data_IF_671395282400
#
_entry.id   IF_671395282400
#
_cell.length_a   1.000
_cell.length_b   1.000
_cell.length_c   1.000
_cell.angle_alpha   90.00
_cell.angle_beta   90.00
_cell.angle_gamma   90.00
#
_symmetry.space_group_name_H-M   'P 1'
#
loop_
_entity.id
_entity.type
_entity.pdbx_description
1 polymer ?
#
# COMPACT_ATOMS: atom_id res chain seq x y z
N UNK A 1 -12.05 8.62 -19.36
CA UNK A 1 -10.85 9.40 -18.17
C UNK A 1 -10.66 8.21 -16.76
N UNK A 2 -12.03 8.16 -16.35
CA UNK A 2 -11.78 6.75 -15.21
C UNK A 2 -10.66 5.82 -15.19
N UNK A 3 -10.52 4.96 -16.51
CA UNK A 3 -9.65 3.79 -16.50
C UNK A 3 -8.19 4.21 -16.25
N UNK A 4 -7.47 5.70 -16.70
CA UNK A 4 -6.41 5.89 -16.34
C UNK A 4 -5.69 6.37 -15.07
N UNK A 5 -6.79 7.21 -14.35
CA UNK A 5 -6.36 6.97 -13.23
C UNK A 5 -6.30 5.56 -12.39
N UNK A 6 -7.41 4.69 -12.39
CA UNK A 6 -7.30 3.77 -12.11
C UNK A 6 -6.25 3.13 -11.85
N UNK A 7 -5.78 2.90 -13.30
CA UNK A 7 -4.80 2.13 -13.87
C UNK A 7 -3.37 2.42 -13.08
N UNK A 8 -3.26 3.57 -13.31
CA UNK A 8 -2.25 3.77 -12.53
C UNK A 8 -2.19 3.79 -11.11
N UNK A 9 -3.23 3.95 -10.12
CA UNK A 9 -3.18 3.60 -9.04
C UNK A 9 -3.39 1.91 -8.41
N UNK A 10 -3.51 1.28 -9.79
CA UNK A 10 -3.48 -0.33 -9.28
C UNK A 10 -1.85 -0.53 -9.26
N UNK A 11 -1.22 0.02 -10.44
CA UNK A 11 0.19 0.22 -10.68
C UNK A 11 1.02 0.24 -9.58
N UNK A 12 0.92 1.44 -8.95
CA UNK A 12 1.32 1.97 -7.82
C UNK A 12 1.12 0.61 -6.58
N UNK A 13 -0.15 0.61 -6.31
CA UNK A 13 -0.44 -0.65 -5.48
C UNK A 13 0.57 -2.11 -5.84
N UNK A 14 0.31 -2.52 -7.47
CA UNK A 14 1.11 -3.75 -7.66
C UNK A 14 2.48 -3.30 -6.68
N UNK A 15 3.38 -2.48 -6.92
CA UNK A 15 5.08 -1.97 -6.64
C UNK A 15 5.04 -2.20 -4.99
N UNK A 16 3.55 -1.65 -4.77
CA UNK A 16 4.03 -1.51 -2.58
C UNK A 16 3.70 -2.98 -2.37
N UNK A 17 2.92 -4.08 -3.30
CA UNK A 17 2.69 -5.28 -2.54
C UNK A 17 4.02 -6.54 -3.00
N UNK A 18 4.60 -6.12 -4.08
CA UNK A 18 6.35 -6.57 -4.51
C UNK A 18 6.88 -6.13 -3.16
N UNK A 19 7.34 -4.91 -2.84
CA UNK A 19 7.64 -4.83 -1.98
C UNK A 19 7.62 -5.40 -0.75
N UNK A 20 6.32 -4.82 -0.38
CA UNK A 20 6.07 -5.69 1.17
C UNK A 20 6.52 -7.54 0.97
N UNK A 21 6.06 -7.92 0.05
CA UNK A 21 6.99 -9.71 -0.51
C UNK A 21 8.04 -9.84 0.10
N UNK A 22 8.76 -9.01 -0.67
CA UNK A 22 9.49 -8.92 -0.63
C UNK A 22 10.58 -9.01 0.98
N UNK A 23 10.17 -8.35 1.50
CA UNK A 23 10.49 -7.75 2.89
C UNK A 23 10.15 -8.38 3.88
N UNK A 24 8.61 -8.95 3.48
CA UNK A 24 8.24 -10.05 4.76
C UNK A 24 9.10 -11.08 4.27
N UNK A 25 9.87 -11.74 3.42
CA UNK A 25 10.34 -12.91 2.89
C UNK A 25 11.66 -12.59 3.46
N UNK A 26 12.84 -11.71 3.30
CA UNK A 26 14.02 -11.51 3.97
C UNK A 26 14.57 -10.85 4.71
N UNK A 27 13.49 -9.92 5.40
CA UNK A 27 13.43 -8.84 6.51
C UNK A 27 12.36 -9.22 7.22
N UNK A 28 11.56 -9.75 7.72
CA UNK A 28 9.99 -9.22 8.26
C UNK A 28 10.08 -8.30 9.17
N UNK A 29 11.00 -8.36 10.36
CA UNK A 29 11.33 -7.55 11.61
C UNK A 29 11.43 -5.96 11.20
N UNK A 30 11.73 -5.58 10.04
CA UNK A 30 11.74 -4.20 9.42
C UNK A 30 10.45 -3.82 8.60
N UNK A 31 9.81 -4.98 8.32
CA UNK A 31 8.38 -4.39 7.47
C UNK A 31 7.36 -3.65 7.80
N UNK A 32 6.94 -3.16 9.34
CA UNK A 32 5.69 -2.21 9.54
C UNK A 32 6.46 -1.41 9.34
N UNK A 33 7.88 -1.25 9.52
CA UNK A 33 8.63 0.25 9.85
C UNK A 33 8.70 0.98 8.05
N UNK A 34 9.39 -0.21 7.33
CA UNK A 34 9.60 0.34 5.80
C UNK A 34 8.94 0.54 5.37
N UNK A 35 7.20 -0.29 5.53
CA UNK A 35 6.18 0.08 5.11
C UNK A 35 5.25 1.60 5.69
N UNK A 36 5.31 2.04 6.41
CA UNK A 36 4.91 3.07 7.40
C UNK A 36 5.70 4.58 6.50
N UNK A 37 7.47 4.11 6.08
CA UNK A 37 7.91 4.97 5.24
C UNK A 37 7.65 5.28 4.30
N UNK A 38 7.46 4.03 3.29
CA UNK A 38 7.35 4.59 2.33
C UNK A 38 6.07 4.55 1.85
N UNK A 39 4.61 4.35 2.68
CA UNK A 39 3.53 5.32 2.88
C UNK A 39 3.40 6.94 3.30
N UNK A 40 4.31 7.27 3.79
CA UNK A 40 4.55 8.32 4.33
C UNK A 40 5.04 9.80 2.97
N UNK A 41 6.11 8.61 1.98
CA UNK A 41 7.03 9.31 1.52
C UNK A 41 6.07 9.41 0.00
N UNK A 42 4.77 8.27 -0.19
CA UNK A 42 3.84 8.02 -0.99
C UNK A 42 3.10 9.69 -1.14
N UNK A 43 2.67 9.46 0.23
CA UNK A 43 1.31 10.55 0.42
C UNK A 43 2.15 12.08 0.22
N UNK A 44 3.91 12.24 0.50
CA UNK A 44 4.34 13.45 0.41
C UNK A 44 4.26 13.85 -1.03
N UNK A 45 5.00 12.58 -1.92
CA UNK A 45 4.66 12.76 -3.35
C UNK A 45 3.37 12.96 -3.93
N UNK A 46 2.20 12.37 -3.72
CA UNK A 46 0.93 13.10 -4.29
C UNK A 46 0.86 14.61 -3.67
N UNK A 47 1.20 14.92 -2.74
CA UNK A 47 0.85 16.35 -1.82
C UNK A 47 1.77 17.48 -2.91
N UNK A 48 3.49 16.55 -3.33
CA UNK A 48 4.06 17.48 -3.98
C UNK A 48 3.77 17.66 -5.70
N UNK A 49 3.22 16.42 -5.96
CA UNK A 49 2.61 16.70 -7.41
C UNK A 49 1.98 17.32 -7.36
N UNK A 50 0.77 17.34 -6.77
CA UNK A 50 -0.12 18.46 -6.85
C UNK A 50 -0.08 19.44 -6.92
N UNK A 51 0.76 19.95 -5.75
CA UNK A 51 1.64 21.62 -5.88
C UNK A 51 2.05 22.02 -7.09
N UNK A 52 3.04 21.23 -7.50
CA UNK A 52 3.74 21.34 -9.09
C UNK A 52 2.76 21.39 -10.27
N UNK A 53 1.78 20.58 -10.19
CA UNK A 53 0.82 20.80 -11.34
C UNK A 53 -0.92 21.46 -10.90
N UNK A 54 -0.72 22.30 -9.64
CA UNK A 54 -2.34 23.14 -9.44
C UNK A 54 -2.48 24.53 -10.72
N UNK A 55 -1.32 24.72 -10.65
CA UNK A 55 -1.07 25.81 -11.89
C UNK A 55 -1.14 25.37 -13.43
N UNK A 56 -1.01 23.86 -14.14
CA UNK A 56 -0.48 23.53 -14.74
C UNK A 56 -1.68 22.29 -15.50
N UNK A 57 -1.50 21.41 -15.06
CA UNK A 57 -2.24 20.18 -15.27
C UNK A 57 -3.36 20.05 -14.48
N UNK A 58 -3.93 20.15 -13.18
CA UNK A 58 -4.66 20.49 -12.43
C UNK A 58 -5.46 21.66 -12.55
N UNK A 59 -5.77 22.80 -13.69
CA UNK A 59 -5.88 24.01 -13.71
C UNK A 59 -7.77 23.67 -14.04
N UNK A 60 -8.29 22.83 -15.08
CA UNK A 60 -9.33 22.44 -14.90
C UNK A 60 -9.71 21.36 -14.08
N UNK A 61 -10.04 21.49 -12.99
CA UNK A 61 -10.30 20.33 -11.98
C UNK A 61 -11.34 20.55 -11.95
N UNK A 62 -12.52 19.41 -12.79
CA UNK A 62 -14.28 19.55 -12.24
C UNK A 62 -14.63 18.71 -11.31
N UNK A 63 -15.77 18.33 -11.07
CA UNK A 63 -16.47 17.97 -9.95
C UNK A 63 -16.15 16.41 -10.26
N UNK A 64 -16.25 16.11 -11.29
CA UNK A 64 -16.30 14.59 -11.77
C UNK A 64 -14.60 13.67 -11.63
N UNK A 65 -13.52 14.63 -11.72
CA UNK A 65 -12.07 14.55 -11.68
C UNK A 65 -11.91 14.82 -10.35
N UNK A 66 -12.64 15.76 -9.60
CA UNK A 66 -12.85 15.86 -8.28
C UNK A 66 -13.02 14.48 -7.41
N UNK A 67 -14.02 13.97 -7.83
CA UNK A 67 -14.83 12.72 -7.08
C UNK A 67 -13.87 11.52 -6.99
N UNK A 68 -13.68 11.15 -8.31
CA UNK A 68 -12.30 10.30 -9.09
C UNK A 68 -11.24 10.19 -8.10
N UNK A 69 -10.48 10.96 -8.19
CA UNK A 69 -9.41 11.22 -7.28
C UNK A 69 -9.90 10.96 -5.01
N UNK A 70 -10.88 11.47 -5.40
CA UNK A 70 -11.08 11.38 -3.58
C UNK A 70 -11.26 10.12 -3.62
N UNK A 71 -12.30 9.16 -4.54
CA UNK A 71 -12.20 7.78 -4.29
C UNK A 71 -10.68 6.62 -4.43
N UNK A 72 -10.13 7.26 -5.17
CA UNK A 72 -8.57 6.58 -4.97
C UNK A 72 -7.44 7.15 -3.71
N UNK A 73 -8.32 8.36 -3.72
CA UNK A 73 -7.27 8.31 -2.31
C UNK A 73 -7.87 7.79 -0.95
N UNK A 74 -9.14 7.49 -1.14
CA UNK A 74 -9.98 6.98 0.33
C UNK A 74 -9.63 5.31 -0.20
N UNK A 75 -9.10 4.72 -1.83
CA UNK A 75 -8.88 3.67 -1.75
C UNK A 75 -7.86 3.31 -1.19
N UNK A 76 -6.61 4.12 -1.25
CA UNK A 76 -5.07 3.53 -0.53
C UNK A 76 -5.23 4.21 0.33
N UNK A 77 -6.60 5.00 1.53
CA UNK A 77 -6.16 4.95 2.87
C UNK A 77 -6.66 3.71 3.73
N UNK A 78 -7.72 3.46 2.74
CA UNK A 78 -8.33 2.06 3.38
C UNK A 78 -7.60 0.56 3.16
N UNK A 79 -6.87 0.66 2.19
CA UNK A 79 -6.38 -0.65 1.82
C UNK A 79 -4.88 -0.32 2.38
N UNK A 80 -4.13 1.07 2.74
CA UNK A 80 -2.82 1.12 3.60
C UNK A 80 -3.26 1.26 4.95
N UNK A 81 -4.14 1.44 5.24
CA UNK A 81 -4.46 2.03 6.85
C UNK A 81 -3.77 1.35 7.96
N UNK A 82 -2.98 0.36 7.80
CA UNK A 82 -2.23 -0.47 8.64
C UNK A 82 -0.71 0.22 8.81
N UNK A 83 -0.41 0.98 7.89
CA UNK A 83 0.86 1.32 7.73
C UNK A 83 0.76 2.70 7.82
N UNK A 84 -0.42 3.47 7.59
CA UNK A 84 -0.69 5.04 7.95
C UNK A 84 0.15 5.43 9.29
N UNK A 85 0.68 6.40 8.88
CA UNK A 85 0.96 7.45 10.04
C UNK A 85 0.49 8.18 10.31
N UNK A 86 0.41 9.00 11.52
CA UNK A 86 -0.18 10.49 12.08
C UNK A 86 0.39 11.28 11.27
N UNK A 87 0.99 11.54 10.54
CA UNK A 87 2.29 12.46 9.45
C UNK A 87 1.25 11.98 8.36
N UNK A 88 1.69 10.69 8.08
CA UNK A 88 0.71 10.47 6.42
C UNK A 88 -0.74 10.74 6.40
N UNK A 89 -1.63 10.73 7.35
CA UNK A 89 -3.22 10.91 7.54
C UNK A 89 -2.83 12.76 7.60
N UNK A 90 -2.32 13.11 7.91
CA UNK A 90 -2.23 14.47 7.75
C UNK A 90 -2.05 15.16 6.99
N UNK A 91 -1.05 14.74 6.23
CA UNK A 91 -0.91 14.89 4.81
C UNK A 91 -1.57 14.91 3.89
N UNK A 92 -2.08 13.42 3.48
CA UNK A 92 -3.77 13.50 2.95
C UNK A 92 -4.45 13.65 3.22
N UNK A 93 -4.78 14.38 4.29
CA UNK A 93 -6.09 15.32 4.62
C UNK A 93 -5.77 16.77 4.24
N UNK A 94 -4.47 16.91 4.24
CA UNK A 94 -4.44 17.95 3.34
C UNK A 94 -4.34 18.07 2.17
N UNK A 95 -3.86 17.24 1.63
CA UNK A 95 -4.22 16.90 0.07
C UNK A 95 -5.50 16.85 -0.67
N UNK A 96 -6.73 16.56 0.00
CA UNK A 96 -8.01 16.55 -0.05
C UNK A 96 -8.45 18.05 0.21
N UNK A 97 -8.23 18.52 1.32
CA UNK A 97 -8.57 19.85 1.42
C UNK A 97 -7.72 20.90 0.45
N UNK A 98 -6.72 20.44 0.09
CA UNK A 98 -5.83 21.32 -1.18
C UNK A 98 -6.72 20.63 -2.87
N UNK A 99 -6.99 19.60 -2.86
CA UNK A 99 -7.72 19.32 -4.14
C UNK A 99 -9.52 20.21 -3.97
N UNK A 100 -9.76 20.07 -2.81
CA UNK A 100 -11.19 20.89 -3.14
C UNK A 100 -11.21 22.24 -3.15
N UNK A 101 -10.60 22.88 -2.93
CA UNK A 101 -10.02 24.24 -2.64
C UNK A 101 -10.38 24.33 -3.99
N UNK A 102 -9.21 23.39 -4.94
CA UNK A 102 -9.18 23.87 -6.11
C UNK A 102 -10.03 23.28 -6.85
N UNK A 103 -11.02 22.25 -6.86
CA UNK A 103 -12.55 21.98 -7.64
C UNK A 103 -13.17 23.08 -7.28
N UNK A 104 -13.31 23.61 -6.35
CA UNK A 104 -13.90 25.22 -5.83
C UNK A 104 -13.58 26.50 -6.84
N UNK A 105 -12.01 26.49 -7.22
CA UNK A 105 -11.58 27.55 -7.92
C UNK A 105 -12.20 27.29 -9.33
N UNK A 106 -11.49 26.10 -9.84
CA UNK A 106 -12.01 25.67 -11.39
C UNK A 106 -13.22 25.67 -11.83
N UNK A 107 -14.21 25.28 -10.88
CA UNK A 107 -16.15 25.88 -11.50
C UNK A 107 -16.16 26.83 -11.06
N UNK A 108 -15.87 27.96 -10.40
CA UNK A 108 -16.16 29.35 -10.23
C UNK A 108 -15.52 30.00 -11.71
N UNK A 109 -14.28 29.68 -12.17
CA UNK A 109 -12.92 30.44 -13.03
C UNK A 109 -14.13 29.68 -14.36
N UNK A 110 -14.58 28.74 -14.49
CA UNK A 110 -15.56 28.07 -15.50
C UNK A 110 -16.69 29.13 -15.71
N UNK A 111 -17.66 28.81 -14.32
CA UNK A 111 -18.94 30.00 -14.13
C UNK A 111 -18.66 31.35 -15.24
N UNK A 112 -17.66 31.52 -14.58
CA UNK A 112 -17.17 33.52 -14.59
C UNK A 112 -16.76 33.69 -16.33
N UNK A 113 -16.74 32.35 -17.06
CA UNK A 113 -15.99 32.78 -18.23
C UNK A 113 -16.41 31.46 -19.55
N UNK A 114 -17.60 31.59 -19.53
CA UNK A 114 -18.88 30.83 -20.21
C UNK A 114 -18.48 30.96 -21.91
N UNK A 115 -18.03 31.86 -22.28
CA UNK A 115 -17.95 32.98 -23.52
C UNK A 115 -17.09 32.45 -24.62
N UNK A 116 -16.85 31.97 -24.69
CA UNK A 116 -15.71 31.22 -25.94
C UNK A 116 -16.15 30.51 -27.12
N UNK A 117 -17.18 30.20 -26.88
CA UNK A 117 -17.96 29.26 -28.05
C UNK A 117 -19.17 29.62 -28.70
N UNK A 118 -19.60 30.98 -28.95
CA UNK A 118 -21.02 31.39 -29.40
C UNK A 118 -20.42 32.59 -30.40
N UNK A 119 -20.72 32.22 -31.76
CA UNK A 119 -20.42 33.14 -32.96
C UNK A 119 -21.33 34.44 -32.85
N UNK A 120 -20.63 35.74 -32.97
CA UNK A 120 -21.47 36.82 -32.76
C UNK A 120 -22.65 36.84 -33.88
N UNK A 121 -24.05 36.54 -33.58
CA UNK A 121 -24.72 37.19 -34.06
C UNK A 121 -26.10 38.00 -33.22
N UNK A 122 -25.80 38.97 -33.05
CA UNK A 122 -26.92 40.33 -33.31
C UNK A 122 -28.49 40.34 -32.99
N UNK A 123 -28.40 40.48 -31.84
CA UNK A 123 -30.11 41.56 -31.65
C UNK A 123 -31.08 40.59 -30.64
N UNK A 124 -30.72 40.91 -29.32
CA UNK A 124 -32.33 41.27 -28.57
C UNK A 124 -32.45 41.81 -27.40
N UNK A 125 -33.24 42.71 -27.16
CA UNK A 125 -33.00 43.42 -25.94
C UNK A 125 -34.09 42.45 -24.82
N UNK A 126 -33.84 42.53 -23.55
CA UNK A 126 -34.77 41.78 -22.51
C UNK A 126 -35.16 40.64 -22.15
N UNK A 127 -34.55 40.18 -20.88
CA UNK A 127 -34.59 39.07 -20.37
C UNK A 127 -33.68 39.46 -18.91
N UNK A 128 -34.40 39.53 -17.75
CA UNK A 128 -34.14 39.18 -16.01
C UNK A 128 -33.64 38.16 -16.05
N UNK A 129 -32.64 37.61 -16.39
CA UNK A 129 -31.94 36.09 -16.05
C UNK A 129 -32.31 36.22 -14.58
N UNK A 130 -33.05 35.82 -13.86
CA UNK A 130 -32.92 34.97 -12.73
C UNK A 130 -32.62 33.44 -12.88
N UNK A 131 -30.76 33.90 -12.97
CA UNK A 131 -29.69 32.56 -12.69
C UNK A 131 -29.35 32.32 -11.70
N UNK A 132 -29.94 32.12 -10.94
CA UNK A 132 -29.23 30.82 -9.93
C UNK A 132 -28.89 30.19 -10.00
N UNK A 133 -27.25 30.39 -11.15
CA UNK A 133 -26.75 28.90 -11.25
C UNK A 133 -26.33 28.55 -10.04
N UNK A 134 -26.30 27.32 -9.87
CA UNK A 134 -26.29 26.63 -8.61
C UNK A 134 -24.06 26.85 -8.46
N UNK A 135 -23.99 27.30 -7.48
CA UNK A 135 -22.95 27.36 -7.22
C UNK A 135 -22.55 26.31 -6.29
N UNK A 136 -21.27 25.23 -6.76
CA UNK A 136 -21.60 24.18 -6.15
C UNK A 136 -21.02 24.50 -4.74
N UNK A 137 -21.84 24.01 -3.47
CA UNK A 137 -20.78 24.68 -2.21
C UNK A 137 -19.87 23.77 -1.89
N UNK A 138 -18.84 24.16 -1.40
CA UNK A 138 -17.44 22.83 -0.73
C UNK A 138 -18.42 22.01 -0.39
N UNK A 139 -19.26 21.92 0.52
CA UNK A 139 -19.84 21.05 1.30
C UNK A 139 -20.79 19.67 0.18
N UNK A 140 -21.25 20.60 -0.84
CA UNK A 140 -22.42 19.44 -1.99
C UNK A 140 -21.37 19.03 -2.84
N UNK A 141 -20.03 19.42 -2.76
CA UNK A 141 -18.84 18.44 -4.03
C UNK A 141 -18.17 17.34 -3.08
N UNK A 142 -18.39 18.16 -1.49
CA UNK A 142 -17.77 16.66 -0.48
C UNK A 142 -18.94 15.46 -0.76
N UNK A 143 -19.78 16.06 -0.30
CA UNK A 143 -21.38 14.93 -0.43
C UNK A 143 -21.69 14.29 -1.99
N UNK A 144 -21.36 14.56 -2.68
CA UNK A 144 -21.15 14.41 -4.16
C UNK A 144 -20.16 13.30 -4.18
N UNK A 145 -18.51 13.62 -3.24
CA UNK A 145 -17.54 12.37 -3.63
C UNK A 145 -17.73 11.41 -2.66
N UNK A 146 -18.53 11.47 -1.43
CA UNK A 146 -18.92 10.58 -0.79
C UNK A 146 -19.90 9.80 -1.02
N UNK A 147 -20.96 10.42 -1.51
CA UNK A 147 -21.78 9.24 -2.23
C UNK A 147 -21.23 8.67 -3.43
N UNK A 148 -20.30 9.11 -4.42
CA UNK A 148 -19.66 8.12 -5.23
C UNK A 148 -18.53 7.41 -4.58
N UNK A 149 -18.11 7.91 -4.27
CA UNK A 149 -16.88 6.74 -3.12
C UNK A 149 -17.88 5.50 -2.14
N UNK A 150 -19.31 5.69 -2.01
CA UNK A 150 -19.67 4.83 -1.23
C UNK A 150 -20.43 4.06 -2.01
N UNK A 151 -20.50 4.28 -3.59
CA UNK A 151 -21.08 3.56 -4.91
C UNK A 151 -20.31 2.74 -4.90
N UNK A 152 -18.92 2.39 -5.30
CA UNK A 152 -17.42 1.98 -6.15
C UNK A 152 -16.65 1.63 -4.89
N UNK A 153 -16.27 2.20 -3.85
CA UNK A 153 -15.19 1.27 -3.30
C UNK A 153 -15.08 0.23 -2.85
N UNK A 154 -16.09 -0.26 -2.46
CA UNK A 154 -16.74 -1.36 -2.16
C UNK A 154 -16.59 -2.89 -2.91
N UNK A 155 -16.94 -2.18 -4.45
CA UNK A 155 -16.96 -3.22 -5.52
C UNK A 155 -15.33 -3.12 -5.88
N UNK A 156 -14.66 -1.68 -5.80
CA UNK A 156 -13.38 -2.33 -6.16
C UNK A 156 -12.77 -2.77 -5.26
N UNK A 157 -12.55 -2.66 -4.28
CA UNK A 157 -11.64 -3.49 -3.21
C UNK A 157 -12.11 -5.34 -3.15
N UNK A 158 -13.59 -5.43 -4.21
CA UNK A 158 -13.84 -6.80 -3.90
C UNK A 158 -12.68 -7.27 -4.94
N UNK A 159 -12.92 -6.63 -6.36
CA UNK A 159 -12.42 -6.47 -7.73
C UNK A 159 -10.86 -6.69 -7.41
N UNK A 160 -10.23 -6.14 -6.60
CA UNK A 160 -8.92 -6.17 -6.35
C UNK A 160 -7.94 -6.52 -5.44
N UNK A 161 -9.47 -7.35 -4.14
CA UNK A 161 -8.76 -8.24 -2.99
C UNK A 161 -7.52 -9.18 -2.69
N UNK A 162 -7.35 -10.04 -4.20
CA UNK A 162 -6.25 -11.29 -3.99
C UNK A 162 -5.23 -10.04 -4.36
N UNK A 163 -4.74 -8.88 -5.17
CA UNK A 163 -3.86 -7.89 -5.22
C UNK A 163 -3.12 -7.02 -3.92
N UNK A 164 -4.39 -6.91 -3.12
CA UNK A 164 -4.12 -6.10 -1.86
C UNK A 164 -4.04 -7.05 -0.28
N UNK A 165 -4.58 -8.47 -0.76
CA UNK A 165 -4.60 -9.13 0.36
C UNK A 165 -3.70 -8.96 1.87
N UNK A 166 -1.77 -8.88 0.92
CA UNK A 166 -0.83 -8.45 1.89
C UNK A 166 -1.21 -6.98 3.54
N UNK A 167 -2.34 -6.59 2.36
CA UNK A 167 -1.91 -5.24 3.51
C UNK A 167 -3.23 -5.17 4.06
N UNK A 168 -4.29 -5.84 4.14
CA UNK A 168 -5.70 -6.10 4.89
C UNK A 168 -5.55 -7.50 5.53
N UNK A 169 -4.57 -8.21 5.31
CA UNK A 169 -4.92 -9.25 6.28
C UNK A 169 -3.71 -9.34 7.78
N UNK A 170 -3.00 -8.72 7.28
CA UNK A 170 -1.78 -8.08 8.15
C UNK A 170 -2.04 -7.66 10.05
N UNK A 171 -3.63 -7.37 9.92
CA UNK A 171 -4.46 -6.79 11.08
C UNK A 171 -4.78 -8.23 12.19
N UNK A 172 -4.54 -8.96 11.48
CA UNK A 172 -5.10 -10.37 11.75
C UNK A 172 -3.83 -11.43 12.65
N UNK A 173 -2.56 -11.31 12.61
CA UNK A 173 -1.20 -11.92 12.90
C UNK A 173 -0.17 -11.66 13.55
N UNK A 174 -1.06 -10.29 14.85
CA UNK A 174 -0.47 -9.74 16.00
C UNK A 174 -0.55 -10.68 17.35
N UNK A 175 -1.38 -11.88 17.24
CA UNK A 175 -1.41 -12.70 18.04
C UNK A 175 0.17 -13.68 18.08
N UNK A 176 0.70 -13.24 18.88
CA UNK A 176 1.84 -14.48 19.44
C UNK A 176 1.58 -15.86 18.95
N UNK A 177 2.23 -15.88 18.54
CA UNK A 177 2.87 -17.42 18.43
C UNK A 177 4.00 -17.56 19.85
N UNK A 178 3.47 -18.54 20.82
CA UNK A 178 4.32 -18.38 21.81
C UNK A 178 6.08 -18.97 21.20
N UNK A 179 6.76 -18.08 21.13
CA UNK A 179 8.62 -18.77 20.98
C UNK A 179 8.55 -19.85 21.84
N UNK A 180 8.30 -21.34 21.50
CA UNK A 180 8.19 -22.28 22.51
C UNK A 180 7.96 -23.29 22.11
N UNK A 181 8.16 -23.43 20.77
CA UNK A 181 8.78 -25.40 20.74
C UNK A 181 10.35 -25.02 20.28
N UNK A 182 10.86 -25.92 21.47
CA UNK A 182 11.89 -26.33 20.71
C UNK A 182 11.91 -27.82 20.08
N UNK A 183 12.37 -28.47 19.34
CA UNK A 183 12.59 -29.60 18.93
C UNK A 183 12.45 -30.82 20.27
N UNK A 184 12.36 -31.64 20.48
CA UNK A 184 11.64 -32.85 21.46
C UNK A 184 12.87 -33.61 21.60
N UNK A 185 14.16 -33.20 21.66
CA UNK A 185 15.24 -34.22 21.65
C UNK A 185 15.89 -34.27 22.88
N UNK A 186 15.91 -35.22 23.61
CA UNK A 186 16.82 -35.00 24.70
C UNK A 186 17.28 -34.04 25.87
N UNK A 187 15.91 -34.89 26.98
CA UNK A 187 17.03 -34.63 28.49
C UNK A 187 15.95 -34.88 29.47
N UNK A 188 15.88 -35.76 30.22
CA UNK A 188 15.15 -35.57 32.09
C UNK A 188 15.25 -37.50 32.02
N UNK A 189 16.81 -37.66 32.66
CA UNK A 189 17.00 -38.32 33.59
C UNK A 189 17.00 -37.51 35.02
N UNK A 190 16.37 -38.03 35.79
CA UNK A 190 15.92 -37.79 36.97
C UNK A 190 14.78 -38.82 37.63
N UNK A 191 15.47 -39.59 38.12
CA UNK A 191 14.86 -40.66 39.39
C UNK A 191 15.88 -41.10 40.48
N UNK A 192 15.25 -40.75 41.28
CA UNK A 192 16.23 -41.74 42.84
C UNK A 192 15.44 -42.82 43.30
N UNK A 193 16.25 -43.34 43.30
CA UNK A 193 16.22 -44.94 43.91
C UNK A 193 15.55 -46.00 44.90
N UNK A 194 15.39 -46.81 45.59
CA UNK A 194 16.50 -48.15 45.58
C UNK A 194 16.17 -49.48 45.37
N UNK A 195 17.17 -50.42 45.38
CA UNK A 195 17.59 -51.85 45.75
C UNK A 195 17.94 -52.52 44.55
N UNK A 196 18.69 -53.55 45.27
CA UNK A 196 19.47 -54.97 44.47
C UNK A 196 20.41 -54.55 43.43
N UNK A 197 21.97 -55.11 43.87
CA UNK A 197 23.16 -54.99 42.75
C UNK A 197 22.90 -56.69 42.40
N UNK A 198 24.25 -56.74 41.72
CA UNK A 198 25.29 -55.96 40.32
C UNK A 198 25.41 -56.74 39.66
N UNK A 199 25.72 -56.67 38.21
CA UNK A 199 26.10 -56.85 36.79
C UNK A 199 26.61 -55.94 36.45
N UNK A 200 28.19 -56.40 36.22
CA UNK A 200 29.26 -55.54 35.45
C UNK A 200 29.42 -55.53 33.93
N UNK A 201 30.01 -53.98 33.26
CA UNK A 201 30.71 -54.44 32.44
C UNK A 201 30.46 -53.43 31.15
N UNK A 202 31.48 -52.61 30.75
CA UNK A 202 32.50 -52.40 29.50
C UNK A 202 31.90 -51.47 28.62
N UNK A 203 32.09 -50.86 28.31
CA UNK A 203 32.24 -49.56 27.50
C UNK A 203 32.71 -50.43 26.38
N UNK A 204 32.84 -49.50 24.49
CA UNK A 204 33.52 -50.40 23.67
C UNK A 204 34.14 -48.59 23.06
N UNK A 205 35.31 -49.15 23.41
CA UNK A 205 36.21 -47.70 22.57
C UNK A 205 37.42 -48.71 21.56
N UNK A 206 37.26 -48.65 21.01
CA UNK A 206 38.32 -48.79 19.49
C UNK A 206 38.15 -48.35 18.66
N UNK A 207 38.56 -48.16 17.42
CA UNK A 207 40.20 -47.49 17.30
C UNK A 207 41.12 -47.30 15.93
N UNK A 208 41.77 -46.40 16.20
CA UNK A 208 42.54 -45.97 14.81
C UNK A 208 43.55 -47.14 14.44
N UNK A 209 43.02 -47.15 13.35
CA UNK A 209 44.29 -48.01 12.32
C UNK A 209 44.60 -47.11 11.02
N UNK A 210 46.11 -46.99 10.63
CA UNK A 210 46.78 -45.86 9.62
C UNK A 210 47.30 -47.37 9.05
N UNK A 211 47.92 -47.28 8.01
CA UNK A 211 48.86 -47.70 6.86
C UNK A 211 48.33 -48.64 6.13
N UNK A 212 48.44 -48.80 4.84
CA UNK A 212 49.21 -48.02 4.18
C UNK A 212 49.37 -48.91 2.40
N UNK A 213 50.20 -48.02 1.64
CA UNK A 213 50.55 -47.97 0.13
C UNK A 213 49.71 -48.59 -0.70
N UNK A 214 49.36 -48.02 -2.06
CA UNK A 214 50.28 -47.45 -2.79
C UNK A 214 49.92 -46.94 -4.06
N UNK A 215 50.21 -45.26 -4.62
CA UNK A 215 49.94 -44.86 -5.76
C UNK A 215 50.35 -45.63 -7.26
N UNK A 216 49.97 -45.01 -8.13
CA UNK A 216 50.33 -44.31 -9.19
C UNK A 216 49.87 -43.27 -9.78
N UNK A 217 50.64 -42.03 -9.68
CA UNK A 217 49.75 -41.19 -10.60
C UNK A 217 50.58 -41.15 -12.42
N UNK A 218 49.58 -41.21 -13.14
CA UNK A 218 50.24 -40.92 -14.21
C UNK A 218 49.56 -39.39 -15.47
N UNK A 219 50.18 -38.97 -16.07
CA UNK A 219 50.06 -37.51 -16.31
C UNK A 219 49.22 -37.06 -18.09
N UNK A 220 48.96 -36.12 -18.20
CA UNK A 220 48.61 -35.25 -19.32
C UNK A 220 47.68 -36.12 -20.65
N UNK A 221 46.88 -35.17 -21.25
CA UNK A 221 47.61 -34.43 -22.18
C UNK A 221 45.76 -33.54 -22.30
N UNK A 222 46.15 -32.12 -22.48
CA UNK A 222 45.63 -31.46 -23.11
C UNK A 222 45.28 -31.19 -24.43
N UNK A 223 44.20 -30.76 -25.30
CA UNK A 223 44.29 -30.34 -26.35
C UNK A 223 43.41 -29.35 -26.10
#
# INVERSE_FOLDING_TARGET
MVKSIRDATLDLLHILVAVHAEIYSGARPLLEKTMKILVEGLVDIFLSVFHENKTKGIRLLDANGFCQLMLELEYFETVLHTYFSPEAQQAMKSLQENLLEKACESIAEAMENPGHQRRPTRGSEDASSDDRQPSVSPDDLLLLAQQYSSDLLQGELERTRLNIACFMESALQSTSAPAGSKPAAYSSYHAQVPQHAPIQTSSPSFRRQQTGTSSPVVSRRRR
#
